data_IF_607663951835
#
_entry.id   IF_607663951835
#
_cell.length_a   1.000
_cell.length_b   1.000
_cell.length_c   1.000
_cell.angle_alpha   90.00
_cell.angle_beta   90.00
_cell.angle_gamma   90.00
#
_symmetry.space_group_name_H-M   'P 1'
#
loop_
_entity.id
_entity.type
_entity.pdbx_description
1 polymer ?
#
# COMPACT_ATOMS: atom_id res chain seq x y z
N UNK A 1 30.23 25.97 -30.17
CA UNK A 1 30.63 24.46 -29.94
C UNK A 1 29.87 24.35 -28.99
N UNK A 2 28.44 25.51 -28.29
CA UNK A 2 28.02 25.18 -26.99
C UNK A 2 26.43 25.09 -27.48
N UNK A 3 25.53 25.06 -28.62
CA UNK A 3 24.38 24.90 -28.40
C UNK A 3 23.92 23.36 -28.60
N UNK A 4 24.50 23.29 -29.01
CA UNK A 4 23.81 21.46 -29.07
C UNK A 4 24.25 20.68 -27.84
N UNK A 5 25.33 21.14 -26.84
CA UNK A 5 25.63 20.87 -25.42
C UNK A 5 24.39 21.30 -24.97
N UNK A 6 23.92 22.57 -25.20
CA UNK A 6 23.07 23.37 -24.17
C UNK A 6 21.52 22.74 -24.64
N UNK A 7 20.98 22.44 -26.03
CA UNK A 7 19.86 21.81 -26.23
C UNK A 7 20.13 20.37 -25.42
N UNK A 8 20.76 19.14 -25.53
CA UNK A 8 21.06 18.35 -24.80
C UNK A 8 20.75 18.42 -23.49
N UNK A 9 21.09 19.53 -22.74
CA UNK A 9 21.52 19.87 -21.15
C UNK A 9 20.08 19.80 -20.87
N UNK A 10 19.37 21.01 -21.79
CA UNK A 10 18.17 21.09 -21.41
C UNK A 10 16.62 20.21 -21.74
N UNK A 11 16.91 19.15 -22.66
CA UNK A 11 16.48 18.19 -22.95
C UNK A 11 16.14 16.73 -21.61
N UNK A 12 17.73 17.06 -21.19
CA UNK A 12 17.70 15.97 -20.11
C UNK A 12 16.76 16.86 -18.82
N UNK A 13 16.76 17.65 -18.40
CA UNK A 13 15.82 18.59 -17.28
C UNK A 13 14.46 18.62 -17.61
N UNK A 14 13.95 18.59 -19.17
CA UNK A 14 12.45 18.37 -19.18
C UNK A 14 11.97 17.03 -19.35
N UNK A 15 12.58 15.97 -19.56
CA UNK A 15 12.76 14.80 -19.72
C UNK A 15 12.25 14.40 -18.17
N UNK A 16 13.17 15.20 -17.14
CA UNK A 16 12.87 15.16 -15.42
C UNK A 16 11.49 15.26 -15.45
N UNK A 17 10.92 16.40 -16.13
CA UNK A 17 9.71 16.82 -15.60
C UNK A 17 8.47 15.86 -16.29
N UNK A 18 8.67 15.06 -17.41
CA UNK A 18 7.52 14.54 -17.76
C UNK A 18 6.79 13.54 -16.22
N UNK A 19 7.31 13.39 -15.13
CA UNK A 19 6.03 12.96 -14.30
C UNK A 19 4.92 13.73 -13.45
N UNK A 20 5.38 15.24 -14.27
CA UNK A 20 4.21 16.07 -14.06
C UNK A 20 2.65 15.99 -15.39
N UNK A 21 1.57 16.31 -14.87
CA UNK A 21 0.16 16.17 -15.77
C UNK A 21 0.51 16.95 -17.41
N UNK A 22 0.46 16.43 -18.41
CA UNK A 22 0.65 17.49 -19.52
C UNK A 22 -0.08 18.87 -19.48
N UNK A 23 -1.34 19.27 -18.99
CA UNK A 23 -1.93 20.46 -18.66
C UNK A 23 -1.12 21.08 -17.74
N UNK A 24 -0.57 20.62 -16.14
CA UNK A 24 0.37 21.33 -15.49
C UNK A 24 1.63 22.08 -16.22
N UNK A 25 2.10 20.55 -16.99
CA UNK A 25 3.73 21.30 -17.28
C UNK A 25 3.23 22.37 -18.46
N UNK A 26 2.25 22.07 -19.27
CA UNK A 26 2.38 24.02 -20.25
C UNK A 26 1.91 25.06 -19.60
N UNK A 27 1.61 25.08 -18.26
CA UNK A 27 1.38 26.49 -17.29
C UNK A 27 2.55 26.75 -16.39
N UNK A 28 3.15 25.78 -16.24
CA UNK A 28 3.93 25.49 -15.00
C UNK A 28 5.74 25.10 -15.38
N UNK A 29 5.86 24.53 -16.73
CA UNK A 29 7.01 23.63 -16.88
C UNK A 29 8.09 24.27 -17.20
N UNK A 30 7.94 25.61 -18.01
CA UNK A 30 8.93 26.39 -18.60
C UNK A 30 9.74 27.20 -17.51
N UNK A 31 8.36 27.66 -16.58
CA UNK A 31 8.93 28.28 -15.17
C UNK A 31 10.09 27.74 -14.60
N UNK A 32 9.41 26.44 -14.07
CA UNK A 32 10.29 25.43 -13.32
C UNK A 32 11.47 24.91 -13.54
N UNK A 33 11.23 24.83 -15.56
CA UNK A 33 12.67 24.34 -16.25
C UNK A 33 14.09 25.46 -16.30
N UNK A 34 13.75 26.27 -16.45
CA UNK A 34 13.99 27.73 -15.81
C UNK A 34 15.10 27.82 -14.42
N UNK A 35 14.11 27.68 -13.45
CA UNK A 35 14.67 27.52 -11.87
C UNK A 35 15.50 26.58 -12.06
N UNK A 36 15.45 25.36 -12.40
CA UNK A 36 16.23 24.07 -12.31
C UNK A 36 17.56 24.11 -13.36
N UNK A 37 17.34 24.99 -14.18
CA UNK A 37 18.45 25.42 -15.09
C UNK A 37 19.36 26.12 -14.58
N UNK A 38 18.58 26.98 -14.10
CA UNK A 38 19.78 28.35 -13.25
C UNK A 38 20.50 27.59 -12.44
N UNK A 39 19.81 26.90 -11.54
CA UNK A 39 20.30 26.36 -10.22
C UNK A 39 21.51 25.14 -10.34
N UNK A 40 21.64 24.74 -12.07
CA UNK A 40 22.35 23.92 -11.80
C UNK A 40 23.59 24.54 -12.75
N UNK A 41 23.35 25.52 -13.42
CA UNK A 41 24.78 26.45 -13.74
C UNK A 41 24.98 26.80 -12.38
N UNK A 42 24.29 27.73 -11.37
CA UNK A 42 25.06 27.73 -9.96
C UNK A 42 25.88 26.23 -9.69
N UNK A 43 25.74 25.26 -9.42
CA UNK A 43 26.27 24.38 -9.02
C UNK A 43 27.11 23.40 -10.15
N UNK A 44 27.38 24.40 -11.52
CA UNK A 44 28.22 23.97 -12.66
C UNK A 44 27.60 22.21 -13.34
N UNK A 45 26.19 21.75 -13.19
CA UNK A 45 25.74 20.50 -12.97
C UNK A 45 25.43 20.69 -14.60
N UNK A 46 25.83 19.38 -15.25
CA UNK A 46 25.37 19.28 -16.60
C UNK A 46 24.12 18.55 -17.41
N UNK A 47 23.25 17.72 -16.06
CA UNK A 47 22.14 17.13 -15.13
C UNK A 47 21.71 16.55 -14.18
N UNK A 48 20.17 16.72 -13.97
CA UNK A 48 19.33 16.70 -13.04
C UNK A 48 20.09 15.31 -12.19
N UNK A 49 20.55 16.00 -10.68
CA UNK A 49 21.19 15.19 -10.17
C UNK A 49 20.04 14.15 -9.39
N UNK A 50 20.11 13.16 -8.72
CA UNK A 50 19.59 11.97 -8.27
C UNK A 50 18.74 12.27 -7.30
N UNK A 51 18.85 13.11 -6.12
CA UNK A 51 17.83 13.70 -5.20
C UNK A 51 16.33 14.46 -6.23
N UNK A 52 17.00 15.33 -6.76
CA UNK A 52 16.17 15.83 -7.75
C UNK A 52 15.45 15.43 -8.48
N UNK A 53 15.66 14.38 -9.02
CA UNK A 53 14.74 13.40 -9.99
C UNK A 53 14.37 12.68 -9.14
N UNK A 54 13.99 11.94 -7.90
CA UNK A 54 13.05 11.94 -6.89
C UNK A 54 12.08 12.76 -6.32
N UNK A 55 12.81 13.87 -6.19
CA UNK A 55 11.94 15.10 -6.03
C UNK A 55 10.77 15.69 -7.04
N UNK A 56 11.07 15.56 -7.91
CA UNK A 56 10.48 15.86 -9.42
C UNK A 56 9.63 14.86 -9.84
N UNK A 57 9.64 13.32 -9.84
CA UNK A 57 8.82 12.33 -9.37
C UNK A 57 7.88 12.02 -8.56
N UNK A 58 8.13 12.41 -7.68
CA UNK A 58 7.41 12.21 -6.10
C UNK A 58 6.30 13.67 -6.42
N UNK A 59 7.22 14.69 -6.53
CA UNK A 59 5.79 16.03 -6.78
C UNK A 59 4.73 16.17 -8.50
N UNK A 60 5.57 15.27 -9.38
CA UNK A 60 4.76 14.86 -10.32
C UNK A 60 3.60 13.70 -10.16
N UNK A 61 4.06 12.88 -9.43
CA UNK A 61 3.49 11.90 -8.98
C UNK A 61 2.15 12.74 -8.13
N UNK A 62 2.48 13.31 -7.29
CA UNK A 62 1.23 14.25 -6.27
C UNK A 62 0.43 15.04 -6.98
N UNK A 63 0.85 15.65 -8.14
CA UNK A 63 -0.03 16.37 -8.87
C UNK A 63 -0.94 15.64 -9.97
N UNK A 64 -0.83 14.19 -10.30
CA UNK A 64 -1.28 13.45 -11.14
C UNK A 64 -2.45 12.85 -10.38
N UNK A 65 -2.22 12.32 -8.85
CA UNK A 65 -3.29 11.82 -8.17
C UNK A 65 -3.92 13.19 -7.33
N UNK A 66 -3.68 14.28 -7.36
CA UNK A 66 -4.47 15.48 -6.80
C UNK A 66 -5.64 15.53 -7.92
N UNK A 67 -4.87 15.62 -9.63
CA UNK A 67 -6.12 16.41 -10.44
C UNK A 67 -6.81 15.37 -10.64
N UNK A 68 -7.52 14.96 -9.76
CA UNK A 68 -8.88 13.53 -9.70
C UNK A 68 -9.39 14.08 -8.67
N UNK A 69 -10.46 14.55 -8.85
CA UNK A 69 -11.25 14.40 -7.60
C UNK A 69 -11.52 13.57 -7.09
N UNK A 70 -11.97 13.09 -5.61
CA UNK A 70 -12.38 11.49 -5.33
C UNK A 70 -11.28 10.55 -4.66
N UNK A 71 -10.05 10.48 -5.08
CA UNK A 71 -9.11 10.07 -5.16
C UNK A 71 -8.31 10.19 -3.61
N UNK A 72 -8.61 9.03 -2.46
CA UNK A 72 -8.13 9.72 -1.13
C UNK A 72 -6.57 8.64 -1.05
N UNK A 73 -5.76 9.76 -0.72
CA UNK A 73 -4.38 9.02 -0.51
C UNK A 73 -4.08 8.11 0.66
N UNK A 74 -5.12 8.46 1.55
CA UNK A 74 -5.37 7.32 2.70
C UNK A 74 -5.90 6.15 2.40
N UNK A 75 -6.59 5.87 1.24
CA UNK A 75 -6.91 4.85 0.65
C UNK A 75 -5.94 4.22 -0.03
N UNK A 76 -5.53 5.08 -1.26
CA UNK A 76 -4.45 4.12 -2.40
C UNK A 76 -3.31 4.01 -1.36
N UNK A 77 -2.76 4.16 -0.15
CA UNK A 77 -1.21 3.81 0.10
C UNK A 77 -1.44 2.35 0.66
N UNK A 78 -2.66 2.17 1.61
CA UNK A 78 -2.63 0.76 2.33
C UNK A 78 -2.52 -0.29 1.35
N UNK A 79 -3.37 -0.01 0.48
CA UNK A 79 -4.02 -0.83 -0.63
C UNK A 79 -3.25 -1.26 -1.73
N UNK A 80 -1.71 0.21 -2.16
CA UNK A 80 -0.82 -0.40 -2.55
C UNK A 80 0.25 -1.40 -1.90
N UNK A 81 0.20 -0.79 -0.45
CA UNK A 81 1.76 -1.88 0.42
C UNK A 81 0.86 -3.34 0.43
N UNK A 82 -0.41 -3.43 0.35
CA UNK A 82 -1.09 -4.89 0.60
C UNK A 82 -1.33 -5.54 -1.13
N UNK A 83 -0.90 -4.70 -1.90
CA UNK A 83 -0.95 -4.80 -3.33
C UNK A 83 0.60 -5.70 -3.41
N UNK A 84 1.39 -4.79 -3.37
CA UNK A 84 3.17 -5.22 -3.76
C UNK A 84 3.21 -6.58 -2.69
N UNK A 85 2.84 -6.16 -1.72
CA UNK A 85 2.96 -7.48 -0.75
C UNK A 85 2.67 -8.78 -1.75
N UNK A 86 1.01 -9.09 -2.15
CA UNK A 86 0.78 -9.93 -3.20
C UNK A 86 1.23 -9.91 -3.88
N UNK A 87 1.89 -9.12 -5.22
CA UNK A 87 2.76 -9.39 -6.04
C UNK A 87 4.22 -10.16 -5.88
N UNK A 88 4.56 -9.46 -4.75
CA UNK A 88 5.68 -10.66 -3.92
C UNK A 88 5.35 -11.85 -3.53
N UNK A 89 4.25 -12.46 -3.03
CA UNK A 89 3.84 -13.48 -2.76
C UNK A 89 3.96 -14.50 -3.37
N UNK A 90 3.38 -14.15 -4.45
CA UNK A 90 2.67 -14.36 -5.91
C UNK A 90 4.23 -15.52 -6.34
N UNK A 91 4.67 -14.52 -6.58
CA UNK A 91 6.18 -15.19 -6.64
C UNK A 91 7.02 -16.21 -6.23
N UNK A 92 6.75 -15.78 -4.41
CA UNK A 92 7.32 -16.68 -3.74
C UNK A 92 7.17 -17.96 -3.79
N UNK A 93 5.09 -17.97 -3.75
CA UNK A 93 4.23 -19.18 -3.65
C UNK A 93 3.97 -19.58 -4.73
N UNK A 94 4.92 -19.84 -6.14
CA UNK A 94 4.37 -20.36 -7.73
C UNK A 94 5.79 -21.42 -7.20
N UNK A 95 5.32 -22.76 -6.96
CA UNK A 95 5.86 -24.02 -6.87
C UNK A 95 5.46 -25.31 -8.19
N UNK A 96 5.61 -24.64 -9.17
CA UNK A 96 5.52 -25.67 -10.58
C UNK A 96 5.43 -26.70 -10.26
N UNK A 97 4.31 -28.22 -10.61
CA UNK A 97 5.07 -29.33 -10.54
C UNK A 97 5.05 -29.91 -9.12
N UNK A 98 5.15 -28.83 -7.96
CA UNK A 98 5.19 -29.80 -5.92
C UNK A 98 3.55 -29.35 -6.13
N UNK A 99 2.45 -30.38 -5.79
CA UNK A 99 1.60 -30.61 -5.25
C UNK A 99 1.95 -30.38 -3.50
N UNK A 100 1.10 -29.69 -3.15
CA UNK A 100 0.71 -29.84 -1.43
C UNK A 100 -0.58 -29.08 -1.21
N UNK A 101 -1.23 -29.97 0.52
CA UNK A 101 -2.50 -29.36 0.52
C UNK A 101 -2.85 -28.09 0.64
N UNK A 102 -3.84 -28.10 0.12
CA UNK A 102 -4.95 -26.58 -0.39
C UNK A 102 -3.93 -25.89 -1.41
N UNK A 103 -3.27 -26.56 -2.25
CA UNK A 103 -2.24 -26.40 -3.51
C UNK A 103 -3.46 -26.23 -4.59
N UNK A 104 -3.88 -24.45 -5.53
CA UNK A 104 -4.47 -24.80 -6.54
C UNK A 104 -3.54 -23.98 -8.16
N UNK A 105 -3.54 -25.02 -8.60
CA UNK A 105 -2.59 -24.81 -9.66
C UNK A 105 -1.49 -24.77 -9.62
N UNK A 106 -0.44 -23.51 -10.06
CA UNK A 106 0.80 -23.42 -9.59
C UNK A 106 1.13 -23.00 -8.36
N UNK A 107 0.14 -22.83 -7.65
CA UNK A 107 0.28 -21.92 -6.38
C UNK A 107 0.03 -22.82 -5.22
N UNK A 108 0.61 -22.77 -3.93
CA UNK A 108 1.02 -23.54 -2.67
C UNK A 108 -0.50 -23.23 -1.81
N UNK A 109 -1.12 -21.99 -2.07
CA UNK A 109 -2.40 -21.79 -1.55
C UNK A 109 -3.12 -20.74 -2.29
N UNK A 110 -4.46 -20.97 -1.68
CA UNK A 110 -5.14 -19.65 -2.91
C UNK A 110 -4.94 -17.85 -1.98
N UNK A 111 -4.21 -17.79 -1.57
CA UNK A 111 -4.32 -16.45 -1.31
C UNK A 111 -4.11 -15.62 -2.60
N UNK A 112 -3.65 -16.31 -3.31
CA UNK A 112 -3.38 -15.08 -4.86
C UNK A 112 -5.17 -14.92 -5.21
N UNK A 113 -6.47 -15.19 -4.56
CA UNK A 113 -7.34 -14.47 -4.73
C UNK A 113 -7.33 -13.44 -3.75
N UNK A 114 -7.02 -13.55 -2.98
CA UNK A 114 -7.17 -11.88 -1.89
C UNK A 114 -6.07 -10.83 -2.52
N UNK A 115 -4.93 -11.24 -3.21
CA UNK A 115 -4.44 -10.28 -3.95
C UNK A 115 -5.11 -9.32 -4.86
N UNK A 116 -5.45 -10.62 -5.54
CA UNK A 116 -6.38 -10.25 -6.45
C UNK A 116 -7.23 -9.09 -6.49
N UNK A 117 -8.25 -9.36 -5.21
CA UNK A 117 -9.44 -8.29 -4.82
C UNK A 117 -8.48 -7.03 -4.17
N UNK A 118 -7.26 -7.29 -3.31
CA UNK A 118 -6.37 -6.16 -3.22
C UNK A 118 -6.01 -4.97 -4.26
N UNK A 119 -5.75 -5.66 -5.49
CA UNK A 119 -5.63 -5.32 -6.90
C UNK A 119 -6.68 -4.59 -7.47
N UNK A 120 -7.29 -5.54 -7.57
CA UNK A 120 -8.99 -4.34 -8.02
C UNK A 120 -9.12 -3.26 -6.95
N UNK A 121 -9.13 -3.47 -5.71
CA UNK A 121 -9.63 -2.14 -4.54
C UNK A 121 -8.29 -1.01 -5.08
N UNK A 122 -7.01 -1.81 -4.97
CA UNK A 122 -6.38 -0.16 -5.46
C UNK A 122 -6.61 0.40 -6.93
N UNK A 123 -6.98 -0.44 -8.40
CA UNK A 123 -7.42 0.28 -9.45
C UNK A 123 -8.80 0.61 -9.50
N UNK A 124 -9.91 0.46 -8.35
CA UNK A 124 -11.02 1.63 -8.26
C UNK A 124 -10.73 2.27 -7.65
N UNK A 125 -9.60 2.60 -6.54
CA UNK A 125 -9.30 3.73 -5.54
C UNK A 125 -8.20 4.82 -6.57
N UNK A 126 -7.23 4.03 -7.41
CA UNK A 126 -7.16 4.76 -8.21
C UNK A 126 -7.82 5.32 -9.44
N UNK A 127 -9.10 4.70 -9.82
CA UNK A 127 -9.93 5.36 -10.62
C UNK A 127 -10.83 6.55 -9.96
N UNK A 128 -11.08 6.83 -9.13
CA UNK A 128 -11.68 7.70 -8.04
C UNK A 128 -12.93 7.21 -7.41
N UNK A 129 -12.93 5.32 -7.94
CA UNK A 129 -14.03 4.94 -7.10
C UNK A 129 -14.04 4.65 -5.57
N UNK A 130 -13.46 5.50 -4.61
CA UNK A 130 -13.31 5.27 -3.06
C UNK A 130 -14.28 4.23 -2.61
N UNK A 131 -15.32 4.27 -2.82
CA UNK A 131 -16.77 3.63 -1.69
C UNK A 131 -16.21 2.09 -2.31
N UNK A 132 -16.72 1.73 -3.77
CA UNK A 132 -16.62 0.41 -3.99
C UNK A 132 -15.26 -0.34 -3.80
N UNK A 133 -13.94 0.68 -3.48
CA UNK A 133 -12.52 0.44 -3.50
C UNK A 133 -12.64 -0.31 -2.03
N UNK A 134 -13.24 0.62 -1.41
CA UNK A 134 -13.71 0.38 0.67
C UNK A 134 -13.75 -0.88 1.04
N UNK A 135 -15.29 -1.37 -0.40
CA UNK A 135 -16.23 -2.26 0.02
C UNK A 135 -15.25 -3.47 -0.25
N UNK A 136 -14.48 -3.69 -1.32
CA UNK A 136 -13.45 -4.80 -2.05
C UNK A 136 -12.40 -5.04 -1.05
N UNK A 137 -11.81 -3.85 -0.55
CA UNK A 137 -10.92 -3.86 0.61
C UNK A 137 -11.20 -4.69 1.63
N UNK A 138 -12.09 -4.87 2.36
CA UNK A 138 -12.97 -5.71 3.70
C UNK A 138 -13.15 -7.05 3.12
N UNK A 139 -13.33 -6.89 1.70
CA UNK A 139 -13.56 -8.40 0.72
C UNK A 139 -12.12 -9.11 1.12
N UNK A 140 -11.71 -8.73 0.42
CA UNK A 140 -9.83 -9.20 0.58
C UNK A 140 -9.73 -9.37 2.16
N UNK A 141 -9.35 -8.25 2.78
CA UNK A 141 -9.22 -8.20 4.13
C UNK A 141 -9.82 -9.79 4.63
N UNK A 142 -10.99 -9.59 5.21
CA UNK A 142 -11.65 -11.10 5.45
C UNK A 142 -11.04 -12.20 4.52
N UNK A 143 -11.29 -11.94 3.07
CA UNK A 143 -11.16 -13.38 2.66
C UNK A 143 -9.10 -13.89 2.83
N UNK A 144 -8.68 -12.73 2.84
CA UNK A 144 -7.03 -13.37 3.34
C UNK A 144 -7.03 -13.69 4.64
N UNK A 145 -8.18 -13.14 5.93
CA UNK A 145 -7.91 -13.95 7.09
C UNK A 145 -8.46 -15.21 7.22
N UNK A 146 -9.96 -15.48 6.36
CA UNK A 146 -10.15 -17.15 5.76
C UNK A 146 -9.21 -18.09 5.51
N UNK A 147 -8.52 -18.13 4.45
CA UNK A 147 -7.77 -18.66 4.16
C UNK A 147 -6.37 -18.57 5.14
N UNK A 148 -6.06 -18.01 5.70
CA UNK A 148 -4.55 -17.85 6.64
C UNK A 148 -5.36 -18.88 8.29
N UNK A 149 -6.73 -18.99 8.36
CA UNK A 149 -7.28 -19.36 9.68
C UNK A 149 -7.35 -21.57 9.16
N UNK A 150 -7.92 -21.15 7.81
CA UNK A 150 -7.81 -22.45 7.44
C UNK A 150 -7.03 -23.12 7.08
N UNK A 151 -5.38 -22.43 6.41
CA UNK A 151 -4.13 -22.48 6.22
C UNK A 151 -3.52 -23.08 7.87
N UNK A 152 -4.22 -22.58 8.79
CA UNK A 152 -3.58 -22.86 10.14
C UNK A 152 -3.82 -23.96 10.44
N UNK A 153 -5.01 -24.86 10.43
CA UNK A 153 -5.65 -25.85 11.00
C UNK A 153 -5.54 -26.86 9.40
N UNK A 154 -5.18 -26.93 8.06
CA UNK A 154 -5.20 -27.31 7.53
C UNK A 154 -3.48 -27.81 6.68
N UNK A 155 -2.64 -26.89 7.72
CA UNK A 155 -1.74 -27.30 7.08
C UNK A 155 -0.99 -27.23 5.61
N UNK A 156 -1.83 -25.82 5.47
CA UNK A 156 -1.31 -25.67 3.98
C UNK A 156 0.31 -24.38 4.09
N UNK A 157 0.92 -24.27 3.06
CA UNK A 157 1.74 -23.76 2.89
C UNK A 157 1.45 -22.37 2.24
N UNK A 158 1.50 -21.43 2.62
CA UNK A 158 1.46 -19.80 2.49
C UNK A 158 1.59 -18.68 3.92
N UNK A 159 0.87 -17.57 3.90
CA UNK A 159 0.83 -16.81 4.71
C UNK A 159 0.51 -17.17 5.83
N UNK A 160 0.80 -17.38 7.21
CA UNK A 160 0.77 -17.60 8.23
C UNK A 160 -0.19 -16.13 8.71
N UNK A 161 -1.00 -16.91 9.71
CA UNK A 161 -1.67 -15.88 10.80
C UNK A 161 -0.36 -14.31 11.39
N UNK A 162 0.57 -14.35 11.35
CA UNK A 162 1.80 -13.55 11.73
C UNK A 162 1.98 -12.88 10.59
N UNK A 163 1.16 -12.67 9.07
CA UNK A 163 1.81 -12.39 7.66
C UNK A 163 0.01 -11.67 7.04
N UNK A 164 -0.56 -12.79 7.32
CA UNK A 164 -1.82 -12.20 7.04
C UNK A 164 -2.62 -11.05 7.89
N UNK A 165 -2.53 -11.16 9.07
CA UNK A 165 -3.18 -10.12 9.71
C UNK A 165 -2.83 -9.08 9.59
N UNK A 166 -1.54 -8.18 9.44
CA UNK A 166 -0.93 -7.03 9.09
C UNK A 166 -2.01 -7.14 7.60
N UNK A 167 -2.18 -7.61 6.96
CA UNK A 167 -2.40 -7.38 5.46
C UNK A 167 -3.52 -6.87 5.24
N UNK A 168 -4.34 -7.79 6.30
CA UNK A 168 -6.15 -7.71 6.22
C UNK A 168 -5.82 -6.03 7.37
N UNK A 169 -5.35 -6.16 8.40
CA UNK A 169 -5.16 -4.77 8.89
C UNK A 169 -5.18 -3.56 7.77
N UNK A 170 -4.11 -3.98 6.84
CA UNK A 170 -4.19 -2.40 5.69
C UNK A 170 -5.35 -2.50 4.76
N UNK A 171 -6.24 -3.75 4.61
CA UNK A 171 -8.04 -3.53 3.61
C UNK A 171 -8.45 -2.61 4.68
N UNK A 172 -8.67 -3.20 6.03
CA UNK A 172 -9.46 -2.24 6.77
C UNK A 172 -9.05 -0.78 7.33
N UNK A 173 -7.89 -0.28 7.10
CA UNK A 173 -6.88 1.04 7.52
C UNK A 173 -7.44 1.93 6.30
N UNK A 174 -7.58 1.29 4.58
CA UNK A 174 -8.18 1.92 3.76
C UNK A 174 -9.94 2.21 3.93
N UNK A 175 -10.34 1.39 5.03
CA UNK A 175 -11.70 2.59 5.05
C UNK A 175 -11.92 3.57 5.90
N UNK A 176 -10.49 3.78 6.60
CA UNK A 176 -10.63 4.33 7.63
C UNK A 176 -10.35 6.56 7.09
N UNK A 177 -11.35 7.13 7.68
CA UNK A 177 -10.94 8.71 6.86
C UNK A 177 -10.26 9.17 7.51
N UNK A 178 -8.42 8.81 7.65
CA UNK A 178 -7.82 9.48 8.30
C UNK A 178 -6.97 10.23 7.25
N UNK A 179 -6.00 11.10 7.84
CA UNK A 179 -5.22 12.32 6.90
C UNK A 179 -4.33 11.40 6.33
N UNK A 180 -3.94 11.53 4.77
CA UNK A 180 -3.27 10.51 4.20
C UNK A 180 -1.55 10.61 5.12
N UNK A 181 -1.16 11.03 6.18
CA UNK A 181 -0.01 10.95 6.40
C UNK A 181 0.04 10.22 7.93
N UNK A 182 -1.26 10.21 8.57
CA UNK A 182 -1.32 9.32 9.44
C UNK A 182 -1.56 7.90 8.76
N UNK A 183 -2.37 8.05 7.75
CA UNK A 183 -2.59 6.48 7.38
C UNK A 183 -1.44 5.81 6.65
N UNK A 184 -0.49 6.82 6.16
CA UNK A 184 1.47 6.11 5.70
C UNK A 184 1.83 5.67 6.75
N UNK A 185 1.93 6.42 7.83
CA UNK A 185 2.71 6.05 8.72
C UNK A 185 1.97 4.81 9.57
N UNK A 186 0.53 4.71 9.94
CA UNK A 186 -0.08 3.48 10.26
C UNK A 186 -0.26 2.55 8.85
N UNK A 187 0.30 2.46 7.98
CA UNK A 187 0.17 1.37 7.30
C UNK A 187 1.76 0.38 7.07
N UNK A 188 2.88 1.60 8.02
CA UNK A 188 4.39 0.65 8.29
C UNK A 188 3.94 0.61 9.64
N UNK A 189 3.39 1.00 10.70
CA UNK A 189 3.74 0.51 11.38
C UNK A 189 2.29 -0.81 11.62
N UNK A 190 1.44 -1.02 10.55
CA UNK A 190 0.68 -2.58 10.63
C UNK A 190 1.90 -3.55 10.12
N UNK A 191 2.20 -2.81 8.49
CA UNK A 191 3.06 -3.57 7.93
C UNK A 191 4.19 -4.23 8.92
N UNK A 192 5.36 -3.20 9.13
CA UNK A 192 6.51 -4.07 9.68
C UNK A 192 6.29 -4.49 11.53
N UNK A 193 5.45 -3.35 12.14
CA UNK A 193 5.25 -3.67 13.43
C UNK A 193 4.66 -4.31 13.90
N UNK A 194 3.41 -4.98 13.38
CA UNK A 194 2.60 -5.53 13.38
C UNK A 194 2.96 -7.26 13.26
N UNK A 195 3.50 -7.41 11.72
CA UNK A 195 4.05 -8.69 11.36
C UNK A 195 5.53 -8.89 12.88
N UNK A 196 6.57 -7.64 12.67
CA UNK A 196 7.65 -8.06 13.89
C UNK A 196 6.87 -9.10 15.35
N UNK A 197 5.69 -7.98 15.89
CA UNK A 197 5.14 -8.60 17.00
C UNK A 197 4.71 -9.84 16.77
N UNK A 198 3.97 -9.90 15.81
CA UNK A 198 3.07 -11.71 15.82
C UNK A 198 4.25 -12.20 15.24
N UNK A 199 5.43 -12.16 14.81
CA UNK A 199 6.31 -13.46 14.66
C UNK A 199 6.94 -13.14 15.96
N UNK A 200 7.44 -12.38 16.57
CA UNK A 200 8.09 -12.77 17.91
C UNK A 200 7.02 -14.18 18.86
N UNK A 201 5.43 -13.64 18.66
CA UNK A 201 4.66 -14.37 18.96
C UNK A 201 4.49 -15.69 19.04
N UNK A 202 4.61 -16.22 17.48
CA UNK A 202 4.82 -17.20 16.77
C UNK A 202 6.29 -17.77 17.08
N UNK A 203 7.18 -17.31 17.61
CA UNK A 203 8.35 -17.53 17.86
C UNK A 203 8.43 -18.01 19.21
N UNK A 204 7.85 -17.22 20.60
CA UNK A 204 7.85 -17.52 21.71
C UNK A 204 6.97 -18.79 22.27
N UNK A 205 5.59 -19.02 21.18
CA UNK A 205 4.72 -19.77 21.13
C UNK A 205 5.49 -21.29 20.97
N UNK A 206 6.36 -21.15 19.27
CA UNK A 206 7.24 -22.20 19.26
C UNK A 206 7.70 -22.93 20.47
N UNK A 207 8.53 -21.88 21.39
CA UNK A 207 9.49 -22.64 22.75
C UNK A 207 8.51 -22.75 23.93
N UNK A 208 7.26 -22.25 24.16
CA UNK A 208 6.58 -22.65 25.68
C UNK A 208 5.20 -23.64 24.92
N UNK A 209 4.80 -23.55 23.55
CA UNK A 209 3.82 -24.69 23.49
C UNK A 209 3.84 -25.48 22.31
N UNK A 210 5.36 -26.58 22.52
CA UNK A 210 5.77 -27.41 21.88
C UNK A 210 4.94 -28.55 21.93
N UNK A 211 4.05 -29.12 22.64
CA UNK A 211 2.88 -30.14 22.62
C UNK A 211 1.94 -29.64 22.22
N UNK A 212 1.38 -28.46 21.80
CA UNK A 212 0.15 -27.92 21.56
C UNK A 212 -0.02 -27.01 20.45
N UNK A 213 0.30 -27.88 19.39
CA UNK A 213 0.55 -27.19 18.10
C UNK A 213 -0.79 -26.27 17.96
N UNK A 214 -2.03 -26.71 17.94
CA UNK A 214 -3.06 -26.13 17.90
C UNK A 214 -3.32 -24.69 18.65
N UNK A 215 -2.87 -25.07 19.94
CA UNK A 215 -2.93 -23.55 20.74
C UNK A 215 -2.14 -22.44 20.24
N UNK A 216 -0.86 -23.03 19.46
CA UNK A 216 0.29 -22.10 19.16
C UNK A 216 -0.59 -21.57 17.62
N UNK A 217 -1.11 -22.18 16.99
CA UNK A 217 -1.69 -21.69 15.54
C UNK A 217 -2.84 -20.48 15.87
N UNK A 218 -3.38 -20.55 16.95
CA UNK A 218 -4.15 -19.73 17.23
C UNK A 218 -3.84 -18.33 18.03
N UNK A 219 -2.53 -18.54 18.56
CA UNK A 219 -1.86 -17.54 19.62
C UNK A 219 -1.83 -16.16 18.59
N UNK A 220 -1.74 -15.86 17.46
CA UNK A 220 -1.84 -14.51 16.90
C UNK A 220 -3.27 -14.41 17.30
N UNK A 221 -3.91 -14.86 17.12
CA UNK A 221 -5.95 -14.08 16.92
C UNK A 221 -6.14 -13.25 17.72
N UNK A 222 -5.91 -12.96 19.37
CA UNK A 222 -6.52 -11.91 19.92
C UNK A 222 -5.75 -10.83 19.42
N UNK A 223 -4.31 -10.51 19.26
CA UNK A 223 -3.62 -9.42 18.44
C UNK A 223 -4.41 -8.80 17.59
N UNK A 224 -4.53 -9.70 16.47
CA UNK A 224 -5.12 -9.18 15.38
C UNK A 224 -6.41 -8.77 15.48
N UNK A 225 -7.42 -9.32 16.62
CA UNK A 225 -8.48 -8.97 16.20
C UNK A 225 -8.75 -7.53 17.37
N UNK A 226 -7.94 -7.33 18.29
CA UNK A 226 -8.00 -6.49 19.03
C UNK A 226 -7.15 -5.15 17.82
N UNK A 227 -6.04 -5.20 17.23
CA UNK A 227 -5.97 -4.11 16.20
C UNK A 227 -7.27 -3.83 15.15
N UNK A 228 -7.77 -4.89 14.43
CA UNK A 228 -9.21 -4.55 13.88
C UNK A 228 -10.28 -4.22 14.53
N UNK A 229 -10.02 -4.22 15.65
CA UNK A 229 -11.02 -3.92 16.79
C UNK A 229 -10.89 -1.72 16.60
N UNK A 230 -9.66 -1.84 17.07
CA UNK A 230 -9.40 -0.43 17.24
C UNK A 230 -9.34 0.08 15.83
N UNK A 231 -8.95 -0.26 15.08
CA UNK A 231 -9.45 0.64 13.64
C UNK A 231 -10.64 0.88 13.60
N UNK A 232 -11.56 -0.20 13.63
CA UNK A 232 -13.19 -0.26 13.36
C UNK A 232 -13.33 1.24 14.12
N UNK A 233 -13.15 1.08 15.54
CA UNK A 233 -13.70 1.98 16.74
C UNK A 233 -13.03 3.64 16.21
N UNK A 234 -11.62 3.51 15.52
CA UNK A 234 -11.37 4.67 14.79
C UNK A 234 -12.07 5.40 13.76
N UNK A 235 -12.09 4.35 13.18
CA UNK A 235 -12.98 4.46 12.41
C UNK A 235 -14.10 5.45 12.25
N UNK A 236 -15.32 4.55 13.16
CA UNK A 236 -16.65 4.78 13.94
C UNK A 236 -16.45 6.31 14.78
N UNK A 237 -15.50 6.51 15.22
CA UNK A 237 -15.17 7.80 16.35
C UNK A 237 -14.93 9.07 15.30
N UNK A 238 -14.30 8.77 13.95
CA UNK A 238 -14.19 9.72 13.12
C UNK A 238 -15.11 10.03 12.40
N UNK A 239 -16.30 9.13 12.10
CA UNK A 239 -17.34 9.53 10.94
C UNK A 239 -18.15 10.24 12.26
N UNK A 240 -18.25 10.02 13.41
CA UNK A 240 -19.18 10.98 14.49
C UNK A 240 -18.71 12.32 14.48
N UNK A 241 -17.02 12.76 14.49
CA UNK A 241 -16.38 13.70 14.65
C UNK A 241 -16.97 14.78 13.13
N UNK A 242 -16.89 14.17 12.20
CA UNK A 242 -16.97 14.89 10.73
C UNK A 242 -18.37 15.33 10.41
N UNK A 243 -19.48 14.29 11.51
CA UNK A 243 -21.07 14.63 11.19
C UNK A 243 -21.30 15.90 12.21
N UNK A 244 -20.55 16.41 13.50
CA UNK A 244 -20.95 17.13 14.56
C UNK A 244 -20.05 18.26 13.91
N UNK A 245 -19.06 18.56 12.81
CA UNK A 245 -18.79 20.29 12.46
C UNK A 245 -19.88 21.00 11.49
N UNK A 246 -20.18 22.30 11.98
CA UNK A 246 -21.37 22.91 10.90
C UNK A 246 -20.94 23.10 9.50
N UNK A 247 -20.95 22.51 9.00
CA UNK A 247 -20.70 22.60 7.38
C UNK A 247 -21.13 21.03 6.67
N UNK A 248 -21.24 19.80 7.29
CA UNK A 248 -21.67 18.59 6.73
C UNK A 248 -22.69 18.50 6.13
N UNK A 249 -22.38 17.96 4.35
CA UNK A 249 -23.92 17.64 3.74
C UNK A 249 -24.61 17.33 4.54
N UNK A 250 -25.66 17.88 4.38
CA UNK A 250 -27.03 17.57 5.17
C UNK A 250 -27.73 16.45 3.90
N UNK A 251 -27.80 15.11 4.59
CA UNK A 251 -28.64 13.85 4.08
C UNK A 251 -29.42 13.92 2.54
#
# INVERSE_FOLDING_TARGET
>A
MTTNEDARRTDRFRRALRWYPAAWRSEHGEVLLGILLDEADDRGRRSPGIGQRITLAVGGLRHRLRATAGRSPSTVIPLALATAFFVFSTVVNRSPGISYPGAIGPFTNPSFVAGALFAIALCLALAGRTGAARITALLAATTELSIALVAASAGWLGPGLSTAGPVAALGVLAVVPWRGRVSAAMSVVLLVGLSALLILIDALGATVLTDVPAARAVLPLPVIAAVLVALALAARRATRLERRLPGGPTA
#
